data_IF_544896434312
#
_entry.id   IF_544896434312
#
_cell.length_a   1.000
_cell.length_b   1.000
_cell.length_c   1.000
_cell.angle_alpha   90.00
_cell.angle_beta   90.00
_cell.angle_gamma   90.00
#
_symmetry.space_group_name_H-M   'P 1'
#
loop_
_entity.id
_entity.type
_entity.pdbx_description
1 polymer ?
#
# COMPACT_ATOMS: atom_id res chain seq x y z
N UNK A 1 -3.74 -67.96 -2.51
CA UNK A 1 -4.41 -67.36 -4.02
C UNK A 1 -4.67 -65.66 -3.69
N UNK A 2 -5.80 -66.06 -2.25
CA UNK A 2 -6.22 -64.29 -1.92
C UNK A 2 -5.47 -63.61 -1.40
N UNK A 3 -4.65 -64.07 0.07
CA UNK A 3 -3.65 -63.42 0.59
C UNK A 3 -2.46 -62.97 -0.34
N UNK A 4 -2.08 -63.14 -1.32
CA UNK A 4 -1.02 -62.89 -2.21
C UNK A 4 -1.35 -61.70 -3.09
N UNK A 5 -2.54 -61.51 -3.17
CA UNK A 5 -3.34 -60.32 -4.15
C UNK A 5 -3.59 -59.14 -3.07
N UNK A 6 -3.69 -59.52 -1.85
CA UNK A 6 -3.73 -59.00 -0.59
C UNK A 6 -2.58 -57.94 -0.09
N UNK A 7 -1.58 -58.57 -0.16
CA UNK A 7 -0.45 -58.21 0.27
C UNK A 7 0.20 -57.26 -1.26
N UNK A 8 -0.32 -57.69 -2.46
CA UNK A 8 0.45 -56.79 -3.76
C UNK A 8 -0.54 -55.36 -3.93
N UNK A 9 -2.26 -55.63 -3.69
CA UNK A 9 -2.57 -54.41 -3.57
C UNK A 9 -2.12 -53.52 -2.40
N UNK A 10 -1.90 -53.73 -1.07
CA UNK A 10 -1.46 -52.76 0.08
C UNK A 10 0.09 -52.16 -0.41
N UNK A 11 1.02 -53.35 -1.10
CA UNK A 11 2.49 -52.60 -1.19
C UNK A 11 2.10 -51.41 -2.54
N UNK A 12 1.05 -51.67 -3.44
CA UNK A 12 0.80 -50.89 -4.51
C UNK A 12 0.08 -49.22 -3.61
N UNK A 13 -0.61 -49.61 -2.61
CA UNK A 13 -1.29 -48.20 -2.29
C UNK A 13 -0.08 -47.41 -1.45
N UNK A 14 0.63 -48.38 -0.90
CA UNK A 14 1.37 -47.84 0.05
C UNK A 14 2.92 -47.12 -0.51
N UNK A 15 3.21 -47.24 -2.40
CA UNK A 15 3.92 -46.51 -2.93
C UNK A 15 3.31 -45.62 -4.01
N UNK A 16 1.89 -45.19 -3.91
CA UNK A 16 0.91 -44.40 -4.08
C UNK A 16 1.13 -43.19 -3.47
N UNK A 17 0.77 -43.61 -2.07
CA UNK A 17 0.76 -42.41 -0.71
C UNK A 17 2.22 -41.80 -0.61
N UNK A 18 2.93 -42.55 -0.94
CA UNK A 18 5.20 -42.73 -1.16
C UNK A 18 5.28 -41.20 -2.50
N UNK A 19 4.48 -41.48 -3.41
CA UNK A 19 4.78 -40.58 -4.41
C UNK A 19 4.58 -39.21 -4.19
N UNK A 20 2.62 -39.35 -3.74
CA UNK A 20 2.11 -37.85 -3.70
C UNK A 20 2.20 -36.90 -2.43
N UNK A 21 3.26 -37.52 -1.58
CA UNK A 21 3.99 -36.78 -0.25
C UNK A 21 4.95 -36.33 -0.43
N UNK A 22 5.76 -37.06 -1.69
CA UNK A 22 6.77 -36.45 -2.49
C UNK A 22 6.48 -35.30 -3.08
N UNK A 23 5.83 -35.52 -3.89
CA UNK A 23 5.33 -34.94 -4.84
C UNK A 23 5.02 -33.51 -4.57
N UNK A 24 4.47 -33.15 -3.45
CA UNK A 24 3.31 -32.36 -2.09
C UNK A 24 4.44 -31.56 -1.96
N UNK A 25 5.25 -32.29 -1.64
CA UNK A 25 6.68 -31.74 -0.78
C UNK A 25 8.07 -30.85 -1.75
N UNK A 26 7.86 -31.80 -3.14
CA UNK A 26 8.46 -30.96 -3.72
C UNK A 26 8.24 -29.86 -4.45
N UNK A 27 6.64 -29.97 -4.82
CA UNK A 27 6.02 -28.34 -5.02
C UNK A 27 6.36 -27.41 -4.37
N UNK A 28 6.24 -27.68 -3.06
CA UNK A 28 6.44 -26.97 -1.65
C UNK A 28 7.72 -26.18 -1.64
N UNK A 29 9.09 -26.75 -1.99
CA UNK A 29 10.24 -26.49 -1.85
C UNK A 29 10.36 -25.64 -3.26
N UNK A 30 9.65 -26.07 -4.02
CA UNK A 30 10.20 -25.14 -5.11
C UNK A 30 9.35 -23.36 -5.65
N UNK A 31 8.27 -23.70 -5.06
CA UNK A 31 7.81 -22.40 -4.11
C UNK A 31 8.29 -21.75 -3.37
N UNK A 32 8.87 -22.09 -2.43
CA UNK A 32 10.12 -21.23 -1.43
C UNK A 32 10.84 -20.76 -2.22
N UNK A 33 12.05 -22.06 -2.81
CA UNK A 33 12.52 -21.21 -3.83
C UNK A 33 12.35 -20.36 -4.68
N UNK A 34 11.49 -20.04 -5.56
CA UNK A 34 10.58 -18.93 -6.42
C UNK A 34 10.66 -18.28 -5.38
N UNK A 35 10.07 -18.20 -4.46
CA UNK A 35 9.89 -17.00 -3.35
C UNK A 35 11.26 -16.50 -3.04
N UNK A 36 11.75 -17.38 -2.96
CA UNK A 36 13.30 -16.41 -2.43
C UNK A 36 13.75 -15.54 -3.24
N UNK A 37 14.19 -16.28 -4.74
CA UNK A 37 14.71 -15.99 -5.67
C UNK A 37 14.14 -14.41 -5.77
N UNK A 38 12.45 -14.79 -6.12
CA UNK A 38 11.66 -13.34 -6.29
C UNK A 38 11.92 -12.01 -5.49
N UNK A 39 12.45 -12.35 -4.20
CA UNK A 39 12.37 -11.49 -2.77
C UNK A 39 13.75 -10.69 -3.21
N UNK A 40 14.65 -11.74 -3.66
CA UNK A 40 15.88 -11.41 -4.57
C UNK A 40 15.89 -10.33 -5.46
N UNK A 41 15.43 -10.68 -6.37
CA UNK A 41 15.19 -9.68 -7.61
C UNK A 41 14.44 -8.59 -6.86
N UNK A 42 13.64 -8.24 -5.81
CA UNK A 42 12.98 -7.13 -5.84
C UNK A 42 13.72 -6.77 -4.64
N UNK A 43 14.53 -7.16 -3.94
CA UNK A 43 15.48 -5.96 -2.75
C UNK A 43 16.64 -5.60 -3.97
N UNK A 44 16.81 -6.20 -4.89
CA UNK A 44 18.06 -5.78 -5.86
C UNK A 44 17.11 -4.32 -6.59
N UNK A 45 16.10 -4.62 -7.14
CA UNK A 45 15.08 -3.50 -8.29
C UNK A 45 14.99 -2.14 -6.77
N UNK A 46 14.56 -2.67 -5.64
CA UNK A 46 15.01 -1.01 -4.92
C UNK A 46 16.14 -0.55 -4.55
N UNK A 47 17.01 -1.62 -4.70
CA UNK A 47 18.56 -0.53 -4.58
C UNK A 47 18.83 0.25 -6.15
N UNK A 48 18.58 -0.18 -7.58
CA UNK A 48 18.19 0.66 -8.34
C UNK A 48 17.01 2.03 -7.91
N UNK A 49 16.09 1.66 -7.66
CA UNK A 49 15.06 2.47 -7.38
C UNK A 49 15.76 3.88 -6.31
N UNK A 50 16.65 3.20 -5.27
CA UNK A 50 17.18 4.19 -4.12
C UNK A 50 18.90 5.31 -5.05
N UNK A 51 19.24 4.85 -6.03
CA UNK A 51 20.10 5.10 -7.07
C UNK A 51 19.60 6.03 -7.67
N UNK A 52 19.08 5.27 -8.93
CA UNK A 52 19.15 5.60 -10.27
C UNK A 52 17.51 5.84 -10.47
N UNK A 53 16.96 5.58 -9.64
CA UNK A 53 15.47 6.21 -9.79
C UNK A 53 14.57 5.20 -10.46
N UNK A 54 12.82 5.22 -10.72
CA UNK A 54 12.26 4.31 -11.41
C UNK A 54 12.57 4.45 -12.92
N UNK A 55 12.83 5.35 -13.81
CA UNK A 55 12.84 5.64 -15.42
C UNK A 55 14.22 4.38 -15.74
N UNK A 56 15.59 4.59 -14.73
CA UNK A 56 16.67 3.42 -15.03
C UNK A 56 16.64 1.99 -14.79
N UNK A 57 15.50 1.80 -13.99
CA UNK A 57 15.14 0.14 -13.82
C UNK A 57 15.14 -0.77 -14.82
N UNK A 58 16.10 -1.72 -15.07
CA UNK A 58 16.30 -2.88 -16.06
C UNK A 58 16.67 -3.94 -15.60
N UNK A 59 15.75 -4.88 -15.95
CA UNK A 59 16.01 -6.23 -15.90
C UNK A 59 17.13 -7.08 -15.90
N UNK A 60 17.75 -6.51 -17.15
CA UNK A 60 18.92 -6.94 -18.04
C UNK A 60 19.84 -6.30 -16.21
N UNK A 61 20.30 -4.92 -16.40
CA UNK A 61 21.29 -4.98 -15.17
C UNK A 61 21.08 -5.89 -13.54
N UNK A 62 19.98 -5.87 -13.17
CA UNK A 62 19.55 -6.69 -11.69
C UNK A 62 19.87 -8.02 -12.24
N UNK A 63 19.33 -8.69 -13.43
CA UNK A 63 20.34 -10.10 -13.61
C UNK A 63 21.88 -10.30 -13.50
N UNK A 64 22.36 -9.06 -14.27
CA UNK A 64 23.41 -9.29 -14.20
C UNK A 64 24.43 -8.99 -12.56
N UNK A 65 23.46 -8.30 -11.62
CA UNK A 65 23.74 -7.95 -10.41
C UNK A 65 23.89 -9.23 -9.52
N UNK A 66 22.87 -9.86 -9.76
CA UNK A 66 22.26 -11.30 -9.12
C UNK A 66 23.22 -12.30 -10.04
N UNK A 67 24.28 -12.42 -10.85
CA UNK A 67 24.66 -13.42 -11.78
C UNK A 67 23.87 -14.52 -12.22
N UNK A 68 22.75 -14.11 -12.43
CA UNK A 68 21.44 -15.00 -13.52
C UNK A 68 22.14 -14.54 -14.51
N UNK A 69 21.89 -15.55 -15.39
CA UNK A 69 21.27 -15.04 -16.99
C UNK A 69 20.10 -14.55 -17.07
N UNK A 70 20.08 -13.35 -17.84
CA UNK A 70 18.82 -12.68 -18.31
C UNK A 70 17.65 -13.34 -18.46
N UNK A 71 17.95 -14.45 -19.42
CA UNK A 71 16.45 -15.42 -19.55
C UNK A 71 15.42 -15.77 -18.69
N UNK A 72 16.67 -16.47 -18.09
CA UNK A 72 16.38 -17.04 -16.17
C UNK A 72 15.46 -15.69 -15.52
N UNK A 73 15.39 -14.43 -15.21
CA UNK A 73 15.42 -13.68 -14.87
C UNK A 73 13.92 -13.15 -15.59
N UNK A 74 13.89 -13.27 -16.48
CA UNK A 74 12.39 -13.61 -17.39
C UNK A 74 11.15 -14.28 -17.38
N UNK A 75 11.90 -15.51 -16.14
CA UNK A 75 10.63 -16.16 -16.12
C UNK A 75 10.38 -16.26 -14.38
N UNK A 76 10.30 -14.70 -14.03
CA UNK A 76 10.31 -14.16 -13.00
C UNK A 76 9.45 -13.07 -12.77
N UNK A 77 9.78 -12.41 -13.95
CA UNK A 77 9.18 -10.87 -14.41
C UNK A 77 9.18 -10.73 -16.04
N UNK A 78 8.08 -11.03 -16.28
CA UNK A 78 8.01 -11.00 -18.51
C UNK A 78 8.54 -9.44 -18.89
N UNK A 79 8.45 -8.38 -17.66
CA UNK A 79 8.31 -7.15 -18.15
C UNK A 79 9.06 -6.28 -17.03
N UNK A 80 9.84 -5.13 -17.65
CA UNK A 80 10.31 -4.10 -16.92
C UNK A 80 9.37 -3.35 -16.30
N UNK A 81 7.79 -3.60 -16.41
CA UNK A 81 6.51 -2.92 -16.34
C UNK A 81 5.73 -3.85 -15.31
N UNK A 82 5.90 -4.63 -15.24
CA UNK A 82 5.67 -6.12 -14.54
C UNK A 82 6.50 -5.99 -13.20
N UNK A 83 7.63 -5.80 -13.13
CA UNK A 83 8.22 -5.77 -12.34
C UNK A 83 8.40 -4.77 -11.52
N UNK A 84 8.10 -3.41 -12.07
CA UNK A 84 7.35 -2.02 -10.98
C UNK A 84 6.31 -2.24 -10.89
N UNK A 85 5.18 -2.91 -11.71
CA UNK A 85 4.04 -3.03 -10.69
C UNK A 85 3.93 -3.43 -9.40
N UNK A 86 5.06 -5.14 -9.56
CA UNK A 86 5.09 -5.18 -7.87
C UNK A 86 5.75 -4.73 -7.25
N UNK A 87 6.76 -3.72 -7.32
CA UNK A 87 7.54 -2.82 -6.37
C UNK A 87 6.08 -1.80 -6.24
N UNK A 88 4.98 -1.58 -6.64
CA UNK A 88 4.32 -0.14 -6.77
C UNK A 88 3.45 -1.39 -5.68
N UNK A 89 2.86 -2.31 -6.24
CA UNK A 89 1.73 -3.02 -5.06
C UNK A 89 2.73 -3.47 -3.28
N UNK A 90 3.69 -3.76 -3.59
CA UNK A 90 4.65 -4.01 -2.35
C UNK A 90 4.79 -2.85 -1.14
N UNK A 91 4.86 -1.65 -1.84
CA UNK A 91 5.08 -0.45 -1.23
C UNK A 91 3.54 -0.15 -1.15
N UNK A 92 2.51 -0.02 -1.89
CA UNK A 92 1.62 0.59 -1.38
C UNK A 92 0.88 -0.28 0.15
N UNK A 93 1.36 -1.71 0.13
CA UNK A 93 0.65 -2.98 0.72
C UNK A 93 1.18 -2.38 2.27
N UNK A 94 2.80 -2.25 2.48
CA UNK A 94 3.75 -1.84 3.12
C UNK A 94 2.87 -0.66 3.94
N UNK A 95 3.14 0.23 3.29
CA UNK A 95 2.75 1.80 3.70
C UNK A 95 0.83 1.58 4.69
N UNK A 96 0.26 1.06 3.52
CA UNK A 96 -1.40 0.41 4.28
C UNK A 96 -1.17 -0.32 5.71
N UNK A 97 -0.48 -1.68 5.29
CA UNK A 97 -0.35 -2.46 7.25
C UNK A 97 0.37 -1.23 8.01
N UNK A 98 1.45 -0.25 7.46
CA UNK A 98 1.57 0.07 8.63
C UNK A 98 0.55 1.23 9.41
N UNK A 99 -0.19 1.72 8.44
CA UNK A 99 -0.90 2.69 8.76
C UNK A 99 -2.37 1.63 9.58
N UNK A 100 -2.40 0.51 9.38
CA UNK A 100 -3.64 -0.77 9.97
C UNK A 100 -3.60 -0.87 11.02
N UNK A 101 -2.01 -1.49 11.31
CA UNK A 101 -1.26 -1.89 12.62
C UNK A 101 -1.49 -0.90 13.74
N UNK A 102 -1.26 0.26 13.19
CA UNK A 102 -1.21 1.71 14.14
C UNK A 102 -2.38 2.23 14.84
N UNK A 103 -3.48 2.32 13.77
CA UNK A 103 -4.68 2.73 13.79
C UNK A 103 -5.29 1.68 14.92
N UNK A 104 -5.27 0.25 14.39
CA UNK A 104 -6.13 -0.91 15.00
C UNK A 104 -5.87 -0.81 16.47
N UNK A 105 -4.51 -0.23 16.94
CA UNK A 105 -3.49 -0.21 18.33
C UNK A 105 -4.88 1.02 19.06
N UNK A 106 -5.67 1.87 18.37
CA UNK A 106 -6.02 2.59 19.37
C UNK A 106 -7.60 2.37 19.24
N UNK A 107 -8.03 2.82 20.27
CA UNK A 107 -9.63 2.57 21.39
C UNK A 107 -10.67 2.44 19.86
N UNK A 108 -11.78 2.15 19.74
CA UNK A 108 -12.66 2.46 18.62
C UNK A 108 -13.45 3.62 18.27
N UNK A 109 -13.52 4.08 19.49
CA UNK A 109 -14.84 4.95 19.82
C UNK A 109 -13.74 6.43 20.25
N UNK A 110 -11.93 6.63 20.36
CA UNK A 110 -11.28 7.53 19.95
C UNK A 110 -10.63 7.93 18.46
N UNK A 111 -11.72 8.39 18.06
CA UNK A 111 -11.48 8.89 16.43
C UNK A 111 -10.26 9.58 16.12
N UNK A 112 -10.48 10.86 16.92
CA UNK A 112 -8.75 11.53 16.75
C UNK A 112 -7.29 10.86 17.27
N UNK A 113 -7.79 10.38 18.60
CA UNK A 113 -6.73 8.61 18.43
C UNK A 113 -6.10 8.38 17.25
N UNK A 114 -7.12 7.36 16.78
CA UNK A 114 -7.39 6.80 15.24
C UNK A 114 -6.62 7.27 14.49
N UNK A 115 -6.96 8.85 14.06
CA UNK A 115 -6.71 9.90 13.26
C UNK A 115 -5.47 10.07 13.48
N UNK A 116 -4.58 10.13 14.59
CA UNK A 116 -3.14 10.55 14.83
C UNK A 116 -2.64 9.44 14.05
N UNK A 117 -3.02 8.14 14.97
CA UNK A 117 -2.05 6.98 14.57
C UNK A 117 -1.78 6.40 13.04
N UNK A 118 -2.70 6.76 12.13
CA UNK A 118 -2.71 6.63 10.53
C UNK A 118 -1.60 7.88 10.25
N UNK A 119 -1.87 9.36 10.33
CA UNK A 119 -1.31 10.32 9.92
C UNK A 119 0.11 10.06 10.12
N UNK A 120 0.63 9.38 11.58
CA UNK A 120 1.72 9.21 12.20
C UNK A 120 2.30 8.32 11.31
N UNK A 121 1.75 7.28 11.33
CA UNK A 121 2.12 6.22 10.53
C UNK A 121 2.65 6.06 9.58
N UNK A 122 1.76 6.86 8.25
CA UNK A 122 2.32 7.59 7.13
C UNK A 122 3.68 8.23 6.89
N UNK A 123 3.37 8.72 7.78
CA UNK A 123 4.96 9.63 8.02
C UNK A 123 5.77 9.42 8.31
N UNK A 124 6.13 8.39 9.01
CA UNK A 124 6.74 7.39 9.84
C UNK A 124 7.48 6.40 8.86
N UNK A 125 6.42 5.95 7.79
CA UNK A 125 6.64 5.09 6.90
C UNK A 125 7.22 5.67 5.86
N UNK A 126 6.81 7.03 5.65
CA UNK A 126 7.68 7.50 4.45
C UNK A 126 8.78 8.23 4.51
N UNK A 127 9.30 8.60 6.41
CA UNK A 127 10.50 8.84 6.19
C UNK A 127 11.62 7.43 6.16
N UNK A 128 10.75 6.55 6.41
CA UNK A 128 11.92 5.09 6.77
C UNK A 128 11.98 4.55 5.17
N UNK A 129 11.52 4.56 4.04
CA UNK A 129 11.11 4.50 2.80
C UNK A 129 11.09 5.53 2.00
N UNK A 130 11.94 6.43 1.42
CA UNK A 130 12.07 7.66 0.79
C UNK A 130 11.89 7.41 -0.89
N UNK A 131 12.10 6.34 -0.78
CA UNK A 131 12.52 5.84 -2.40
C UNK A 131 11.35 4.78 -3.06
N UNK A 132 10.48 3.94 -1.74
CA UNK A 132 9.45 3.78 -2.28
C UNK A 132 7.83 4.91 -2.22
N UNK A 133 8.28 5.74 -1.25
CA UNK A 133 7.11 6.89 -1.03
C UNK A 133 7.52 7.88 -2.23
N UNK A 134 8.76 7.86 -3.06
CA UNK A 134 8.50 8.68 -4.07
C UNK A 134 8.72 7.83 -5.52
N UNK A 135 8.34 6.60 -5.77
CA UNK A 135 7.84 5.50 -6.43
C UNK A 135 6.10 5.76 -6.67
N UNK A 136 5.58 5.76 -5.72
CA UNK A 136 4.12 6.10 -5.61
C UNK A 136 3.25 7.52 -5.51
N UNK A 137 4.55 8.04 -4.67
CA UNK A 137 3.40 9.59 -4.70
C UNK A 137 4.67 10.69 -5.37
N UNK A 138 5.58 10.40 -5.81
CA UNK A 138 6.59 11.08 -7.03
C UNK A 138 5.98 11.63 -7.95
N UNK A 139 7.28 11.72 -9.27
CA UNK A 139 6.94 11.57 -10.36
C UNK A 139 6.53 10.83 -11.28
N UNK A 140 5.09 10.66 -11.95
CA UNK A 140 4.97 9.61 -13.00
C UNK A 140 6.25 9.20 -13.87
N UNK A 141 6.02 7.76 -13.76
CA UNK A 141 7.31 7.03 -14.75
C UNK A 141 6.32 6.91 -15.82
N UNK A 142 7.61 7.90 -16.90
CA UNK A 142 7.75 7.78 -17.92
C UNK A 142 7.35 6.56 -18.88
N UNK A 143 5.92 6.37 -19.43
CA UNK A 143 5.99 5.15 -20.72
C UNK A 143 5.00 3.91 -19.80
N UNK A 144 5.05 3.77 -18.50
CA UNK A 144 4.35 3.18 -17.18
C UNK A 144 2.95 3.28 -17.14
N UNK A 145 2.27 2.65 -17.60
CA UNK A 145 0.55 2.37 -17.35
C UNK A 145 0.35 1.44 -15.98
N UNK A 146 -0.07 2.16 -15.04
CA UNK A 146 -0.74 1.24 -13.34
C UNK A 146 -1.61 0.53 -13.82
N UNK A 147 -2.05 -0.79 -14.33
CA UNK A 147 -2.80 -1.53 -14.10
C UNK A 147 -4.20 -1.75 -12.87
N UNK A 148 -4.96 -2.22 -13.11
CA UNK A 148 -5.91 -1.99 -12.11
C UNK A 148 -6.09 -2.92 -11.03
N UNK A 149 -4.78 -3.67 -10.62
CA UNK A 149 -4.73 -4.66 -9.58
C UNK A 149 -3.93 -3.50 -8.66
N UNK A 150 -3.47 -2.67 -8.79
CA UNK A 150 -2.87 -1.52 -7.88
C UNK A 150 -3.28 -0.39 -7.43
N UNK A 151 -5.00 -0.73 -7.64
CA UNK A 151 -6.00 0.14 -7.11
C UNK A 151 -6.30 -0.43 -5.49
N UNK A 152 -6.41 -1.51 -5.32
CA UNK A 152 -7.15 -1.70 -3.78
C UNK A 152 -6.05 -1.46 -2.83
N UNK A 153 -4.49 -1.84 -3.29
CA UNK A 153 -3.56 -1.66 -2.85
C UNK A 153 -3.55 0.00 -2.50
N UNK A 154 -3.21 0.84 -3.35
CA UNK A 154 -3.69 2.38 -3.28
C UNK A 154 -3.96 2.75 -2.53
N UNK A 155 -5.47 2.14 -2.33
CA UNK A 155 -7.21 2.24 -1.65
C UNK A 155 -7.12 2.62 -0.09
N UNK A 156 -5.81 1.49 0.38
CA UNK A 156 -5.61 1.26 1.92
C UNK A 156 -6.13 3.03 2.36
N UNK A 157 -4.69 3.12 2.81
CA UNK A 157 -5.05 4.59 3.56
C UNK A 157 -6.16 5.61 3.78
N UNK A 158 -6.36 5.91 2.09
CA UNK A 158 -7.75 6.50 1.65
C UNK A 158 -8.41 5.64 2.42
N UNK A 159 -8.73 4.61 2.20
CA UNK A 159 -10.11 4.02 2.93
C UNK A 159 -10.44 4.29 4.42
N UNK A 160 -9.34 4.30 5.15
CA UNK A 160 -9.13 4.22 6.74
C UNK A 160 -9.60 5.95 7.27
N UNK A 161 -9.12 7.19 6.18
CA UNK A 161 -9.31 7.71 6.61
C UNK A 161 -10.90 8.58 6.35
N UNK A 162 -11.34 7.81 4.95
CA UNK A 162 -12.51 7.78 4.97
C UNK A 162 -13.17 7.12 6.47
N UNK A 163 -13.57 6.23 6.25
CA UNK A 163 -13.93 5.18 7.44
C UNK A 163 -14.26 6.19 8.56
N UNK A 164 -13.18 6.81 8.66
CA UNK A 164 -13.18 7.53 10.14
C UNK A 164 -14.37 8.87 10.06
N UNK A 165 -13.94 9.50 8.80
CA UNK A 165 -14.74 10.50 8.66
C UNK A 165 -16.46 10.32 8.38
N UNK A 166 -16.64 8.74 8.43
CA UNK A 166 -17.78 8.39 7.88
C UNK A 166 -18.42 8.09 9.58
N UNK A 167 -17.38 6.98 10.02
CA UNK A 167 -18.08 7.07 11.86
C UNK A 167 -17.87 8.54 12.12
N UNK A 168 -17.46 9.64 12.11
CA UNK A 168 -17.69 10.90 12.80
C UNK A 168 -18.88 11.56 12.60
N UNK A 169 -19.51 10.94 11.27
CA UNK A 169 -20.57 11.47 10.88
C UNK A 169 -22.01 10.67 11.10
N UNK A 170 -21.39 9.25 11.42
CA UNK A 170 -22.68 8.57 12.26
C UNK A 170 -22.87 9.01 13.77
N UNK A 171 -21.56 9.27 14.14
CA UNK A 171 -21.62 9.67 15.59
C UNK A 171 -22.29 11.06 15.70
N UNK A 172 -22.27 11.77 14.81
CA UNK A 172 -23.37 13.19 15.11
C UNK A 172 -22.63 14.65 15.10
N UNK A 173 -20.80 14.33 15.20
CA UNK A 173 -20.01 15.32 15.10
C UNK A 173 -19.93 16.31 14.21
N UNK A 174 -20.13 15.50 12.87
CA UNK A 174 -20.07 16.76 11.49
C UNK A 174 -21.75 16.59 11.64
N UNK A 175 -21.66 18.38 11.75
CA UNK A 175 -23.34 18.79 11.04
C UNK A 175 -23.89 18.46 10.31
N UNK A 176 -24.98 18.12 10.06
CA UNK A 176 -25.83 17.89 9.36
C UNK A 176 -26.41 18.62 8.15
N UNK A 177 -26.27 20.12 8.38
CA UNK A 177 -26.12 20.81 7.14
C UNK A 177 -24.87 20.86 6.21
N UNK A 178 -23.83 20.95 6.92
CA UNK A 178 -22.49 20.47 5.88
C UNK A 178 -22.62 19.51 5.24
N UNK A 179 -23.61 18.11 5.56
CA UNK A 179 -23.56 17.17 4.81
C UNK A 179 -24.65 17.45 3.22
N UNK A 180 -25.67 17.91 3.94
CA UNK A 180 -26.57 18.40 3.07
C UNK A 180 -26.95 19.29 1.54
N UNK A 181 -25.63 20.57 2.11
CA UNK A 181 -25.82 21.35 1.32
C UNK A 181 -24.57 21.48 0.17
N UNK A 182 -23.74 20.31 0.23
CA UNK A 182 -22.43 20.15 -0.60
C UNK A 182 -23.25 18.89 -1.58
N UNK A 183 -24.13 18.29 -1.69
CA UNK A 183 -24.56 17.03 -2.49
C UNK A 183 -25.43 17.49 -3.63
N UNK A 184 -26.00 19.10 -3.43
CA UNK A 184 -26.58 19.43 -4.94
C UNK A 184 -25.25 20.62 -5.28
N UNK A 185 -24.17 20.31 -5.56
CA UNK A 185 -22.39 21.45 -5.67
C UNK A 185 -22.17 20.13 -6.69
N UNK A 186 -21.53 21.20 -8.21
CA UNK A 186 -20.85 19.94 -8.88
C UNK A 186 -20.14 19.39 -9.02
N UNK A 187 -19.52 19.45 -7.63
CA UNK A 187 -18.44 18.72 -7.01
C UNK A 187 -18.44 17.25 -6.88
N UNK A 188 -20.04 16.83 -6.89
CA UNK A 188 -20.98 15.66 -6.60
C UNK A 188 -20.39 14.98 -7.87
N UNK A 189 -20.51 15.34 -8.69
CA UNK A 189 -20.70 14.44 -10.06
C UNK A 189 -19.22 14.57 -10.19
N UNK A 190 -17.84 15.44 -10.38
CA UNK A 190 -16.45 15.10 -10.08
C UNK A 190 -16.06 14.10 -9.23
N UNK A 191 -16.63 13.79 -8.23
CA UNK A 191 -16.28 12.72 -7.30
C UNK A 191 -16.84 11.41 -7.60
N UNK A 192 -18.15 11.28 -8.80
CA UNK A 192 -18.52 10.05 -9.72
C UNK A 192 -17.06 8.84 -9.30
N UNK A 193 -16.22 8.78 -10.03
CA UNK A 193 -15.32 8.07 -10.18
C UNK A 193 -14.53 7.19 -8.42
N UNK A 194 -14.41 8.34 -7.97
CA UNK A 194 -13.94 7.91 -6.70
C UNK A 194 -15.31 7.15 -5.52
N UNK A 195 -16.46 8.12 -6.10
CA UNK A 195 -17.80 6.82 -5.10
C UNK A 195 -18.29 5.74 -5.73
N UNK A 196 -17.43 5.11 -7.05
CA UNK A 196 -17.75 4.05 -7.65
C UNK A 196 -16.93 2.88 -6.54
N UNK A 197 -15.96 3.37 -6.13
CA UNK A 197 -15.48 2.48 -5.08
C UNK A 197 -15.66 2.44 -3.91
N UNK A 198 -16.75 3.34 -3.14
CA UNK A 198 -16.92 3.38 -1.92
C UNK A 198 -18.19 2.71 -1.89
N UNK A 199 -18.33 2.35 -0.42
CA UNK A 199 -20.22 1.82 -0.12
C UNK A 199 -20.86 2.72 -0.65
N UNK A 200 -22.12 2.30 -0.78
CA UNK A 200 -23.32 2.99 -1.69
C UNK A 200 -23.69 4.00 -0.56
N UNK A 201 -24.42 4.93 -0.90
CA UNK A 201 -25.05 6.09 -0.09
C UNK A 201 -23.92 6.81 0.87
N UNK A 202 -22.92 6.98 0.93
CA UNK A 202 -22.13 7.74 1.13
C UNK A 202 -22.14 8.99 0.51
N UNK A 203 -22.40 9.99 1.60
CA UNK A 203 -22.54 11.41 1.07
C UNK A 203 -21.42 12.00 0.24
N UNK A 204 -20.99 12.91 -0.89
CA UNK A 204 -20.20 13.48 -1.35
C UNK A 204 -19.71 14.40 -0.68
N UNK A 205 -20.07 15.45 0.09
CA UNK A 205 -19.30 15.81 1.26
C UNK A 205 -18.22 15.25 1.79
N UNK A 206 -18.73 14.43 2.25
CA UNK A 206 -17.74 13.07 3.44
C UNK A 206 -16.85 12.52 2.86
N UNK A 207 -16.89 12.27 1.48
CA UNK A 207 -15.78 11.95 0.12
C UNK A 207 -14.84 13.39 -0.14
N UNK A 208 -15.25 14.33 -0.02
CA UNK A 208 -14.34 15.35 -0.39
C UNK A 208 -13.95 15.37 1.11
N UNK A 209 -14.27 15.73 2.29
CA UNK A 209 -14.03 16.15 3.54
C UNK A 209 -12.74 14.95 3.13
N UNK A 210 -12.73 13.70 3.34
CA UNK A 210 -11.71 12.64 3.08
C UNK A 210 -10.17 12.81 2.20
N UNK A 211 -10.89 13.22 0.88
CA UNK A 211 -9.77 13.57 0.07
C UNK A 211 -9.33 14.89 0.24
N UNK A 212 -9.79 16.12 0.98
CA UNK A 212 -8.73 17.05 1.24
C UNK A 212 -8.09 16.86 2.22
N UNK A 213 -8.38 15.86 3.39
CA UNK A 213 -7.14 15.14 4.47
C UNK A 213 -6.11 14.79 3.75
N UNK A 214 -6.76 13.54 2.74
CA UNK A 214 -5.36 12.65 1.92
C UNK A 214 -4.73 13.50 1.35
N UNK A 215 -5.05 14.25 0.42
CA UNK A 215 -4.42 15.76 0.21
C UNK A 215 -3.09 16.46 0.73
N UNK A 216 -3.79 16.91 1.86
CA UNK A 216 -3.07 17.27 2.55
C UNK A 216 -1.68 17.19 3.16
N UNK A 217 -2.21 15.89 4.21
CA UNK A 217 -1.52 14.29 4.69
C UNK A 217 -0.42 14.38 3.92
N UNK A 218 -0.86 13.81 2.46
CA UNK A 218 0.46 13.28 1.70
C UNK A 218 1.21 14.53 0.84
N UNK A 219 0.25 15.73 0.80
CA UNK A 219 1.20 17.00 0.44
C UNK A 219 2.39 17.53 1.56
N UNK A 220 2.08 17.45 2.83
CA UNK A 220 2.93 17.60 3.89
C UNK A 220 3.87 16.80 3.73
N UNK A 221 3.74 15.59 3.52
CA UNK A 221 5.18 14.64 3.88
C UNK A 221 5.44 14.73 2.71
N UNK A 222 5.32 14.75 0.94
CA UNK A 222 5.98 15.07 -0.03
C UNK A 222 6.68 16.87 -0.14
N UNK A 223 6.30 17.35 0.91
CA UNK A 223 7.22 18.70 0.72
C UNK A 223 7.89 18.27 1.69
N UNK A 224 7.75 17.54 3.10
CA UNK A 224 9.21 16.92 3.73
C UNK A 224 10.32 16.48 3.09
N UNK A 225 9.56 15.33 2.65
CA UNK A 225 10.76 14.51 1.81
C UNK A 225 11.67 15.02 0.36
N UNK A 226 10.62 15.66 -0.62
CA UNK A 226 11.24 16.09 -1.26
C UNK A 226 11.83 17.63 -1.28
N UNK A 227 11.80 18.14 -0.18
CA UNK A 227 12.83 19.75 0.36
C UNK A 227 11.93 21.01 0.08
N UNK A 228 10.55 20.90 -0.36
CA UNK A 228 10.05 22.31 0.00
C UNK A 228 9.84 22.84 0.73
N UNK A 229 10.04 21.96 2.14
CA UNK A 229 9.71 22.49 3.50
C UNK A 229 11.58 23.61 3.71
N UNK A 230 12.41 23.12 3.35
CA UNK A 230 13.80 23.49 3.22
C UNK A 230 13.35 25.62 3.23
N UNK A 231 14.15 26.20 4.45
CA UNK A 231 13.65 27.40 4.35
C UNK A 231 12.58 28.15 4.57
N UNK A 232 11.70 26.73 4.68
CA UNK A 232 9.62 27.64 5.16
C UNK A 232 9.37 26.97 6.97
N UNK A 233 10.14 25.38 6.92
CA UNK A 233 10.13 24.98 8.48
C UNK A 233 11.62 24.50 9.00
N UNK A 234 11.89 24.92 10.48
CA UNK A 234 13.17 24.44 10.82
C UNK A 234 13.52 23.68 10.56
N UNK A 235 14.68 22.60 10.49
CA UNK A 235 15.34 21.55 10.11
C UNK A 235 15.55 20.60 11.30
N UNK A 236 15.44 21.10 12.39
CA UNK A 236 15.59 20.00 13.60
C UNK A 236 14.44 19.32 13.10
N UNK A 237 14.33 17.76 13.14
CA UNK A 237 13.76 16.84 13.70
C UNK A 237 12.24 16.82 14.61
N UNK A 238 12.78 17.43 15.82
CA UNK A 238 11.71 17.88 17.06
C UNK A 238 10.82 19.19 16.37
N UNK A 239 11.25 20.14 15.54
CA UNK A 239 10.58 21.24 14.87
C UNK A 239 9.73 20.73 13.73
N UNK A 240 10.03 19.69 12.87
CA UNK A 240 9.56 19.06 12.05
C UNK A 240 8.32 18.12 12.74
N UNK A 241 8.52 17.53 13.70
CA UNK A 241 7.32 16.86 14.42
C UNK A 241 6.18 17.33 14.96
N UNK A 242 6.83 18.53 15.90
CA UNK A 242 5.91 19.86 16.02
C UNK A 242 4.90 20.49 15.51
N UNK A 243 5.91 20.65 14.20
CA UNK A 243 4.95 21.45 12.73
C UNK A 243 3.66 20.33 12.37
N UNK A 244 4.18 18.91 12.17
CA UNK A 244 3.08 17.71 11.67
C UNK A 244 2.60 17.65 12.55
N UNK A 245 2.54 17.72 13.75
CA UNK A 245 1.28 17.21 15.06
C UNK A 245 0.89 18.52 15.24
N UNK A 246 0.68 19.67 14.94
CA UNK A 246 0.01 20.74 14.50
C UNK A 246 -0.73 20.42 13.55
N UNK A 247 -0.51 20.20 11.90
CA UNK A 247 -0.84 19.83 11.36
C UNK A 247 -2.39 18.63 11.71
N UNK A 248 -1.66 17.82 11.77
CA UNK A 248 -2.91 16.83 12.68
C UNK A 248 -3.77 17.61 13.47
N UNK A 249 -3.56 18.19 14.31
CA UNK A 249 -4.39 19.04 15.29
C UNK A 249 -5.36 19.79 14.38
N UNK A 250 -4.89 20.07 13.26
CA UNK A 250 -6.34 21.05 12.83
C UNK A 250 -6.93 20.76 11.64
N UNK A 251 -6.47 19.14 11.64
CA UNK A 251 -7.09 18.35 10.31
C UNK A 251 -8.31 17.87 11.54
N UNK A 252 -8.29 16.97 12.58
CA UNK A 252 -9.19 17.09 13.35
C UNK A 252 -10.22 17.60 14.00
N UNK A 253 -9.98 18.98 14.07
CA UNK A 253 -10.75 19.79 14.09
C UNK A 253 -11.80 19.94 12.66
N UNK A 254 -11.05 20.24 11.83
CA UNK A 254 -11.56 20.48 10.17
C UNK A 254 -12.61 19.23 10.20
N UNK A 255 -12.24 17.65 10.86
CA UNK A 255 -13.12 16.60 11.02
C UNK A 255 -13.82 16.28 11.33
N UNK A 256 -14.30 17.10 12.31
CA UNK A 256 -14.96 17.36 13.52
C UNK A 256 -14.72 15.83 14.23
N UNK A 257 -13.76 15.33 14.30
CA UNK A 257 -13.03 14.07 14.76
C UNK A 257 -12.42 14.11 16.29
N UNK A 258 -13.45 15.79 17.39
CA UNK A 258 -12.94 15.73 18.69
C UNK A 258 -13.90 14.92 19.50
#
# INVERSE_FOLDING_TARGET
>A
MQEQCSRLLSSISLLCDHRRVTDSALRTARERARAEITAEILDAARGYLATDGAPALSLRAIARDLGMASSALYRYFSSRDELLTRLIIDAYDSLGAAAEARESAVGRNDLAGRFTAICTAVRAWALAHPNEYALIYGSPVPGYVAPADTVRPASRVTTLLHTLIVEAAAAGRIPAADIRDAEAQPVASALAPIRSYLPSGVPAPLVQRALMVWTNLFGVISFELFGQLHNVVEEDPADRDAFFADCIRRWITFTAMT
#
